data_IF_793026610024
#
_entry.id   IF_793026610024
#
_cell.length_a   1.000
_cell.length_b   1.000
_cell.length_c   1.000
_cell.angle_alpha   90.00
_cell.angle_beta   90.00
_cell.angle_gamma   90.00
#
_symmetry.space_group_name_H-M   'P 1'
#
loop_
_entity.id
_entity.type
_entity.pdbx_description
1 polymer ?
#
# COMPACT_ATOMS: atom_id res chain seq x y z
N UNK A 1 -49.88 33.90 -2.31
CA UNK A 1 -49.92 33.42 -3.34
C UNK A 1 -48.54 34.18 -3.55
N UNK A 2 -46.87 33.62 -3.48
CA UNK A 2 -45.90 34.00 -4.09
C UNK A 2 -45.21 32.98 -4.44
N UNK A 3 -44.28 32.34 -5.56
CA UNK A 3 -43.83 31.19 -6.35
C UNK A 3 -43.20 30.21 -5.68
N UNK A 4 -43.03 29.07 -5.76
CA UNK A 4 -41.70 28.49 -5.92
C UNK A 4 -40.22 28.95 -6.46
N UNK A 5 -38.94 28.36 -5.84
CA UNK A 5 -38.02 28.33 -6.71
C UNK A 5 -37.30 26.82 -6.05
N UNK A 6 -37.06 26.00 -6.72
CA UNK A 6 -36.77 25.15 -6.65
C UNK A 6 -35.23 25.77 -7.03
N UNK A 7 -34.50 25.35 -6.04
CA UNK A 7 -32.97 25.36 -6.51
C UNK A 7 -32.16 24.33 -6.34
N UNK A 8 -32.16 23.10 -7.30
CA UNK A 8 -31.83 22.15 -7.19
C UNK A 8 -29.97 22.20 -7.77
N UNK A 9 -29.08 22.20 -6.32
CA UNK A 9 -27.90 22.49 -6.22
C UNK A 9 -27.26 21.23 -6.62
N UNK A 10 -26.82 21.05 -7.95
CA UNK A 10 -26.11 20.03 -8.32
C UNK A 10 -24.81 20.40 -8.04
N UNK A 11 -24.49 19.87 -6.69
CA UNK A 11 -23.17 19.34 -6.19
C UNK A 11 -22.16 18.23 -6.94
N UNK A 12 -21.85 19.15 -8.44
CA UNK A 12 -20.84 17.89 -8.81
C UNK A 12 -19.80 17.43 -7.55
N UNK A 13 -19.97 16.24 -7.04
CA UNK A 13 -18.55 15.76 -6.21
C UNK A 13 -17.79 15.19 -7.32
N UNK A 14 -16.40 15.78 -7.24
CA UNK A 14 -15.05 15.62 -7.68
C UNK A 14 -15.17 14.11 -6.97
N UNK A 15 -15.12 13.44 -7.44
CA UNK A 15 -14.78 11.76 -7.06
C UNK A 15 -12.99 12.45 -7.27
N UNK A 16 -12.30 12.38 -6.02
CA UNK A 16 -10.56 12.47 -6.06
C UNK A 16 -10.37 11.03 -6.34
N UNK A 17 -10.88 10.38 -7.22
CA UNK A 17 -10.33 8.72 -7.72
C UNK A 17 -9.03 9.08 -8.26
N UNK A 18 -7.78 9.23 -7.90
CA UNK A 18 -6.65 9.41 -8.15
C UNK A 18 -6.51 7.90 -8.97
N UNK A 19 -5.62 8.27 -10.00
CA UNK A 19 -4.64 7.70 -10.88
C UNK A 19 -3.88 6.68 -10.41
N UNK A 20 -4.47 5.66 -9.69
CA UNK A 20 -4.14 4.24 -8.66
C UNK A 20 -3.70 3.40 -9.83
N UNK A 21 -4.28 3.02 -10.87
CA UNK A 21 -4.30 2.40 -12.48
C UNK A 21 -3.09 2.16 -13.22
N UNK A 22 -2.06 3.33 -12.85
CA UNK A 22 -0.92 3.44 -13.64
C UNK A 22 0.42 3.39 -12.73
N UNK A 23 0.49 3.31 -11.37
CA UNK A 23 1.35 3.16 -10.88
C UNK A 23 2.39 1.89 -11.12
N UNK A 24 3.34 1.63 -10.75
CA UNK A 24 3.96 -0.12 -10.36
C UNK A 24 3.42 -0.61 -9.03
N UNK A 25 3.54 -2.11 -9.14
CA UNK A 25 2.92 -2.48 -7.97
C UNK A 25 4.27 -1.93 -6.67
N UNK A 26 4.98 -1.71 -6.75
CA UNK A 26 5.88 -1.35 -5.52
C UNK A 26 5.51 0.60 -5.15
N UNK A 27 5.52 0.74 -5.76
CA UNK A 27 4.60 2.21 -5.97
C UNK A 27 3.97 2.28 -5.29
N UNK A 28 2.86 1.58 -5.55
CA UNK A 28 1.02 1.44 -4.81
C UNK A 28 1.15 1.03 -3.68
N UNK A 29 2.40 0.09 -3.41
CA UNK A 29 2.12 -0.47 -1.79
C UNK A 29 2.85 0.74 -1.24
N UNK A 30 3.78 1.72 -1.37
CA UNK A 30 4.40 2.68 -0.71
C UNK A 30 3.30 3.59 -0.42
N UNK A 31 2.58 3.96 -1.57
CA UNK A 31 1.60 5.03 -1.35
C UNK A 31 0.56 4.18 -0.26
N UNK A 32 -0.06 2.92 -0.31
CA UNK A 32 -0.65 2.77 1.13
C UNK A 32 0.13 2.63 2.49
N UNK A 33 1.19 2.47 2.16
CA UNK A 33 1.96 2.55 3.23
C UNK A 33 1.84 3.99 3.99
N UNK A 34 2.39 4.55 2.87
CA UNK A 34 1.54 6.17 3.60
C UNK A 34 0.15 6.60 4.12
N UNK A 35 -0.59 6.39 3.02
CA UNK A 35 -2.30 6.35 3.59
C UNK A 35 -1.98 5.35 5.24
N UNK A 36 -1.39 4.51 5.55
CA UNK A 36 -1.34 3.82 6.45
C UNK A 36 -1.26 4.43 8.23
N UNK A 37 0.34 5.15 7.65
CA UNK A 37 1.15 5.99 8.63
C UNK A 37 -0.01 7.19 8.85
N UNK A 38 -0.57 7.87 8.04
CA UNK A 38 -1.19 8.97 8.50
C UNK A 38 -2.54 8.58 9.15
N UNK A 39 -3.44 7.05 8.92
CA UNK A 39 -3.92 6.80 10.10
C UNK A 39 -3.71 6.34 11.06
N UNK A 40 -2.68 5.97 11.33
CA UNK A 40 -1.79 5.57 12.63
C UNK A 40 -1.78 6.58 13.56
N UNK A 41 -2.88 6.35 14.54
CA UNK A 41 -2.58 7.25 15.93
C UNK A 41 -1.46 7.52 16.62
N UNK A 42 -0.93 8.71 16.86
CA UNK A 42 -0.23 9.41 17.96
C UNK A 42 0.23 8.67 19.10
N UNK A 43 -0.29 8.16 19.14
CA UNK A 43 -0.31 7.41 20.92
C UNK A 43 0.69 6.38 20.90
N UNK A 44 1.59 6.16 21.59
CA UNK A 44 3.04 5.13 22.06
C UNK A 44 2.03 3.74 21.83
N UNK A 45 2.44 3.21 20.81
CA UNK A 45 2.06 1.61 20.98
C UNK A 45 0.77 1.29 20.18
N UNK A 46 0.32 2.33 19.40
CA UNK A 46 -0.75 2.70 18.69
C UNK A 46 -0.82 1.12 17.49
N UNK A 47 -1.20 0.71 16.84
CA UNK A 47 -1.58 -0.58 15.75
C UNK A 47 -2.34 0.34 14.36
N UNK A 48 -1.69 -0.02 13.54
CA UNK A 48 -3.21 0.05 12.22
C UNK A 48 -2.30 -1.29 11.63
N UNK A 49 -3.09 -1.61 10.58
CA UNK A 49 -3.41 -2.24 9.42
C UNK A 49 -3.39 -2.05 8.19
N UNK A 50 -2.22 -2.36 7.27
CA UNK A 50 -2.36 -1.86 5.96
C UNK A 50 -2.77 -3.57 5.14
N UNK A 51 -4.33 -3.63 4.62
CA UNK A 51 -4.49 -4.90 3.51
C UNK A 51 -4.20 -4.16 2.38
N UNK A 52 -3.22 -4.72 1.80
CA UNK A 52 -2.49 -4.35 0.20
C UNK A 52 -2.80 -5.49 -0.80
N UNK A 53 -3.91 -5.31 -1.40
CA UNK A 53 -4.10 -6.37 -2.35
C UNK A 53 -3.78 -5.92 -3.65
N UNK A 54 -3.44 -4.92 -4.00
CA UNK A 54 -2.02 -4.79 -5.09
C UNK A 54 -0.76 -5.80 -4.43
N UNK A 55 0.13 -6.90 -5.47
CA UNK A 55 0.11 -6.82 -6.89
C UNK A 55 -1.19 -7.19 -7.78
N UNK A 56 -2.43 -8.11 -6.95
CA UNK A 56 -2.82 -8.84 -7.70
C UNK A 56 -4.26 -8.35 -8.01
N UNK A 57 -4.20 -6.74 -7.96
CA UNK A 57 -5.00 -5.90 -8.26
C UNK A 57 -5.58 -6.04 -9.60
N UNK A 58 -4.76 -6.23 -10.32
CA UNK A 58 -4.93 -6.46 -11.75
C UNK A 58 -4.32 -7.64 -12.33
N UNK A 59 -4.14 -8.30 -13.34
CA UNK A 59 -3.19 -9.44 -13.93
C UNK A 59 -1.63 -9.24 -13.97
N UNK A 60 -1.29 -8.57 -13.22
CA UNK A 60 0.16 -7.87 -13.24
C UNK A 60 1.20 -8.79 -12.92
N UNK A 61 0.26 -9.70 -11.66
CA UNK A 61 1.44 -11.14 -10.90
C UNK A 61 0.45 -12.34 -11.31
N UNK A 62 0.65 -13.30 -12.56
CA UNK A 62 0.02 -13.99 -12.99
C UNK A 62 0.15 -15.01 -11.69
N UNK A 63 1.27 -15.49 -11.46
CA UNK A 63 1.92 -16.37 -10.61
C UNK A 63 1.88 -15.52 -8.45
N UNK A 64 2.80 -16.21 -8.16
CA UNK A 64 3.11 -15.74 -6.89
C UNK A 64 3.98 -15.17 -6.86
N UNK A 65 4.14 -14.09 -5.83
CA UNK A 65 5.03 -12.60 -6.03
C UNK A 65 5.93 -13.12 -4.57
N UNK A 66 7.12 -12.14 -4.37
CA UNK A 66 7.85 -11.87 -3.40
C UNK A 66 8.01 -10.58 -3.28
N UNK A 67 7.89 -10.20 -1.91
CA UNK A 67 7.88 -8.49 -1.24
C UNK A 67 9.01 -8.57 -0.35
N UNK A 68 10.09 -7.89 -0.66
CA UNK A 68 10.88 -7.03 0.29
C UNK A 68 10.63 -6.13 0.62
N UNK A 69 10.71 -5.33 2.16
CA UNK A 69 10.99 -4.16 2.72
C UNK A 69 12.31 -4.02 3.33
N UNK A 70 13.21 -3.94 2.79
CA UNK A 70 14.39 -3.38 3.63
C UNK A 70 14.61 -2.38 4.37
N UNK A 71 15.92 -2.96 5.44
CA UNK A 71 15.87 -1.66 6.70
C UNK A 71 16.58 -0.67 5.64
N UNK A 72 17.51 -0.75 4.52
CA UNK A 72 17.56 0.57 3.83
C UNK A 72 17.05 1.49 2.99
N UNK A 73 15.68 0.84 3.20
CA UNK A 73 14.15 1.86 2.70
C UNK A 73 14.17 1.35 1.84
N UNK A 74 14.46 0.47 1.18
CA UNK A 74 13.52 -0.22 -0.32
C UNK A 74 12.54 -1.39 -0.32
N UNK A 75 11.61 -0.82 -1.12
CA UNK A 75 10.39 -1.85 -1.45
C UNK A 75 10.99 -2.65 -2.85
N UNK A 76 11.08 -3.61 -2.88
CA UNK A 76 11.00 -4.67 -3.67
C UNK A 76 9.25 -5.60 -4.39
N UNK A 77 9.45 -5.44 -4.99
CA UNK A 77 8.27 -6.44 -5.80
C UNK A 77 8.32 -7.37 -6.90
N UNK A 78 8.44 -8.27 -6.85
CA UNK A 78 8.78 -9.81 -8.08
C UNK A 78 7.63 -10.49 -7.93
N UNK A 79 6.63 -10.59 -9.21
CA UNK A 79 6.32 -11.55 -9.66
C UNK A 79 6.64 -11.88 -10.38
N UNK A 80 6.22 -13.67 -9.83
CA UNK A 80 6.64 -15.02 -10.47
C UNK A 80 5.59 -15.78 -11.42
N UNK A 81 6.33 -16.57 -12.43
CA UNK A 81 5.74 -17.22 -13.24
C UNK A 81 5.13 -18.78 -12.67
N UNK A 82 4.50 -19.37 -13.16
CA UNK A 82 3.90 -20.72 -12.62
C UNK A 82 5.06 -21.43 -12.44
N UNK A 83 6.34 -21.65 -12.70
CA UNK A 83 7.17 -22.33 -12.55
C UNK A 83 8.22 -21.62 -11.41
N UNK A 84 7.72 -20.59 -11.19
CA UNK A 84 8.69 -19.71 -10.17
C UNK A 84 9.79 -18.77 -10.59
N UNK A 85 9.82 -18.62 -12.11
CA UNK A 85 10.79 -17.54 -12.38
C UNK A 85 10.55 -16.25 -12.39
N UNK A 86 10.95 -15.53 -12.30
CA UNK A 86 10.85 -13.93 -12.22
C UNK A 86 10.40 -13.12 -13.79
N UNK A 87 9.00 -12.80 -13.49
CA UNK A 87 8.58 -12.39 -14.95
C UNK A 87 8.52 -10.84 -15.11
N UNK A 88 8.56 -9.99 -13.82
CA UNK A 88 8.84 -8.94 -13.67
C UNK A 88 9.31 -8.21 -11.86
N UNK A 89 9.90 -7.44 -11.98
CA UNK A 89 9.93 -6.85 -10.93
C UNK A 89 9.84 -5.20 -10.67
N UNK A 90 9.83 -4.33 -9.58
CA UNK A 90 9.29 -3.00 -9.57
C UNK A 90 10.09 -3.14 -7.75
N UNK A 91 10.38 -1.62 -7.67
CA UNK A 91 11.09 -1.21 -6.94
C UNK A 91 10.52 0.18 -6.29
N UNK A 92 10.79 0.88 -5.55
CA UNK A 92 10.76 1.78 -4.94
C UNK A 92 11.23 1.82 -3.50
N UNK A 93 11.90 3.63 -2.92
CA UNK A 93 11.99 4.15 -1.81
C UNK A 93 10.91 4.92 -1.33
N UNK A 94 10.10 5.01 -2.01
CA UNK A 94 8.92 6.07 -1.28
C UNK A 94 8.67 6.42 0.38
N UNK A 95 8.35 5.21 0.43
CA UNK A 95 8.16 4.90 1.66
C UNK A 95 8.96 5.26 3.08
N UNK A 96 9.94 5.29 2.72
CA UNK A 96 11.05 5.60 4.01
C UNK A 96 11.03 6.74 4.42
N UNK A 97 10.60 7.50 3.59
CA UNK A 97 10.12 8.89 4.29
C UNK A 97 8.60 8.90 5.26
N UNK A 98 8.20 7.76 5.25
CA UNK A 98 7.25 8.03 6.24
C UNK A 98 6.90 6.90 7.32
N UNK A 99 7.80 5.64 7.00
CA UNK A 99 8.04 4.95 8.27
C UNK A 99 9.39 4.21 7.92
N UNK A 100 9.77 3.68 9.36
CA UNK A 100 11.16 2.62 9.54
C UNK A 100 11.00 1.59 9.65
N UNK A 101 11.71 0.75 8.39
CA UNK A 101 11.76 -0.78 8.41
C UNK A 101 13.19 -1.39 9.50
N UNK A 102 12.83 -2.06 10.51
CA UNK A 102 13.51 -2.14 11.36
C UNK A 102 15.05 -3.25 10.92
N UNK A 103 14.23 -4.39 10.07
CA UNK A 103 14.78 -5.50 9.68
C UNK A 103 14.21 -5.76 8.27
N UNK A 104 15.18 -6.27 7.36
CA UNK A 104 14.64 -6.95 5.65
C UNK A 104 13.86 -8.03 6.14
N UNK A 105 12.91 -7.71 5.28
CA UNK A 105 11.95 -8.83 5.80
C UNK A 105 11.11 -9.08 4.01
N UNK A 106 11.79 -10.25 4.23
CA UNK A 106 11.31 -10.42 2.48
C UNK A 106 10.49 -11.88 2.83
N UNK A 107 9.47 -11.95 2.25
CA UNK A 107 8.32 -13.00 2.08
C UNK A 107 7.97 -13.39 0.92
N UNK A 108 7.33 -14.56 0.46
CA UNK A 108 6.51 -15.24 -0.64
C UNK A 108 5.14 -15.01 -0.39
N UNK A 109 4.45 -14.81 -1.57
CA UNK A 109 2.63 -14.97 -1.63
C UNK A 109 2.30 -15.76 -2.55
N UNK A 110 1.18 -16.40 -2.58
CA UNK A 110 0.48 -16.92 -3.20
C UNK A 110 0.11 -16.07 -4.09
N UNK A 111 -0.47 -16.15 -5.71
CA UNK A 111 -0.82 -15.42 -6.55
C UNK A 111 -2.09 -14.86 -5.67
N UNK A 112 -2.90 -13.82 -6.32
CA UNK A 112 -4.37 -12.96 -5.42
C UNK A 112 -4.17 -13.27 -3.92
N UNK A 113 -3.04 -13.50 -3.42
CA UNK A 113 -3.09 -13.44 -1.91
C UNK A 113 -2.97 -11.45 -1.15
N UNK A 114 -3.81 -11.57 -0.51
CA UNK A 114 -3.42 -9.85 -0.10
C UNK A 114 -2.21 -10.23 0.94
N UNK A 115 -1.61 -9.12 0.84
CA UNK A 115 -0.22 -8.94 1.68
C UNK A 115 -0.99 -7.85 3.00
N UNK A 116 -0.37 -8.08 4.13
CA UNK A 116 -0.60 -7.32 5.88
C UNK A 116 0.80 -6.98 6.15
N UNK A 117 0.44 -5.35 6.14
CA UNK A 117 1.55 -5.28 7.04
C UNK A 117 1.01 -3.70 8.49
N UNK A 118 1.39 -4.74 9.04
CA UNK A 118 1.30 -3.83 10.59
C UNK A 118 2.35 -2.79 11.14
N UNK A 119 1.62 -1.23 10.82
CA UNK A 119 2.43 -0.60 11.72
C UNK A 119 2.51 -0.41 13.12
N UNK A 120 3.31 0.18 14.30
CA UNK A 120 3.38 0.57 15.43
C UNK A 120 3.58 1.61 15.21
N UNK A 121 3.19 2.48 16.20
CA UNK A 121 3.77 4.24 17.07
C UNK A 121 5.28 3.66 18.01
N UNK A 122 6.23 3.66 17.33
CA UNK A 122 7.45 3.36 18.59
C UNK A 122 7.81 4.84 18.61
N UNK A 123 8.20 5.80 19.75
CA UNK A 123 9.30 6.60 20.21
C UNK A 123 8.35 7.77 18.99
N UNK A 124 7.53 8.03 19.17
CA UNK A 124 6.56 9.12 17.63
C UNK A 124 7.07 8.69 16.33
N UNK A 125 7.80 7.59 16.24
CA UNK A 125 7.91 7.18 14.68
C UNK A 125 7.14 6.23 14.71
N UNK A 126 6.73 5.79 13.19
CA UNK A 126 5.84 4.61 12.88
C UNK A 126 7.12 3.68 12.18
N UNK A 127 6.60 2.80 12.90
CA UNK A 127 7.61 1.36 12.22
C UNK A 127 6.83 0.58 11.97
N UNK A 128 7.28 -0.12 10.53
CA UNK A 128 7.40 -1.97 10.34
C UNK A 128 7.39 -2.73 11.48
N UNK A 129 5.91 -3.61 12.09
CA UNK A 129 6.60 -4.25 12.87
C UNK A 129 6.05 -6.00 12.56
N UNK A 130 5.37 -6.36 11.56
CA UNK A 130 4.99 -7.19 11.02
C UNK A 130 4.41 -7.45 9.24
N UNK A 131 4.92 -8.42 8.62
CA UNK A 131 4.75 -7.99 6.99
C UNK A 131 4.20 -9.77 7.11
N UNK A 132 2.76 -10.17 6.28
CA UNK A 132 2.13 -11.47 6.28
C UNK A 132 1.30 -11.90 4.80
#
# INVERSE_FOLDING_TARGET
MKKLINSLGFFIAVSGAGCDSFTDPATRLAYAIEGGVGNLKHQPGAQYHIEHHSPTAGDECTGPYKVQLDKVGAIIIWCLDATGSVETSHSTSYHARFVSTPETILLEKPAGSTLTITLERRDGLAVITRVE
#
